data_IF_975756776052
#
_entry.id   IF_975756776052
#
_cell.length_a   1.000
_cell.length_b   1.000
_cell.length_c   1.000
_cell.angle_alpha   90.00
_cell.angle_beta   90.00
_cell.angle_gamma   90.00
#
_symmetry.space_group_name_H-M   'P 1'
#
loop_
_entity.id
_entity.type
_entity.pdbx_description
1 polymer ?
#
# COMPACT_ATOMS: atom_id res chain seq x y z
N UNK A 1 -26.27 32.10 -42.93
CA UNK A 1 -26.39 31.24 -43.60
C UNK A 1 -27.18 30.03 -43.34
N UNK A 2 -27.08 29.44 -42.45
CA UNK A 2 -28.56 28.35 -41.96
C UNK A 2 -29.77 29.24 -42.45
N UNK A 3 -30.31 30.07 -41.69
CA UNK A 3 -31.62 31.21 -41.44
C UNK A 3 -31.68 31.51 -42.72
N UNK A 4 -30.48 31.66 -43.74
CA UNK A 4 -31.38 32.45 -45.01
C UNK A 4 -30.99 31.25 -46.28
N UNK A 5 -30.66 30.36 -45.79
CA UNK A 5 -30.94 29.02 -46.62
C UNK A 5 -32.70 28.50 -46.11
N UNK A 6 -33.05 28.12 -45.19
CA UNK A 6 -34.19 27.72 -44.86
C UNK A 6 -35.62 29.03 -45.18
N UNK A 7 -34.78 30.13 -45.07
CA UNK A 7 -35.66 31.44 -45.96
C UNK A 7 -36.07 30.99 -47.37
N UNK A 8 -34.80 30.88 -47.79
CA UNK A 8 -35.07 30.65 -49.12
C UNK A 8 -35.56 29.53 -49.76
N UNK A 9 -35.37 28.44 -49.25
CA UNK A 9 -36.15 27.43 -49.88
C UNK A 9 -37.55 27.40 -49.32
N UNK A 10 -38.03 28.37 -48.03
CA UNK A 10 -39.09 28.90 -47.68
C UNK A 10 -40.02 29.31 -49.27
N UNK A 11 -39.33 30.40 -49.48
CA UNK A 11 -39.90 31.27 -50.52
C UNK A 11 -39.64 30.50 -52.14
N UNK A 12 -38.60 29.70 -52.41
CA UNK A 12 -38.67 28.78 -53.64
C UNK A 12 -40.44 27.60 -53.46
N UNK A 13 -40.72 27.57 -52.16
CA UNK A 13 -41.53 26.20 -51.65
C UNK A 13 -42.85 27.19 -51.77
N UNK A 14 -42.82 28.21 -51.34
CA UNK A 14 -44.08 28.98 -51.33
C UNK A 14 -44.65 29.65 -52.83
N UNK A 15 -43.97 30.13 -53.68
CA UNK A 15 -43.36 30.35 -54.94
C UNK A 15 -44.15 29.29 -55.93
N UNK A 16 -43.64 28.27 -55.89
CA UNK A 16 -44.15 26.74 -56.28
C UNK A 16 -45.31 26.90 -55.92
N UNK A 17 -45.95 26.03 -54.76
CA UNK A 17 -47.20 26.23 -54.40
C UNK A 17 -48.40 27.28 -55.15
N UNK A 18 -47.63 29.02 -55.81
CA UNK A 18 -48.45 29.48 -56.02
C UNK A 18 -48.77 28.94 -57.34
N UNK A 19 -47.34 29.03 -58.31
CA UNK A 19 -47.07 28.15 -60.02
C UNK A 19 -47.92 27.09 -60.25
N UNK A 20 -48.39 26.11 -59.57
CA UNK A 20 -49.33 25.04 -59.38
C UNK A 20 -49.98 25.39 -59.87
N UNK A 21 -51.05 26.09 -59.17
CA UNK A 21 -52.29 26.94 -60.05
C UNK A 21 -52.42 27.09 -61.36
N UNK A 22 -51.50 27.25 -62.36
CA UNK A 22 -51.16 27.93 -63.77
C UNK A 22 -50.86 27.08 -64.42
N UNK A 23 -49.96 25.86 -64.24
CA UNK A 23 -48.86 24.79 -65.09
C UNK A 23 -50.48 24.00 -65.36
N UNK A 24 -49.59 22.96 -66.63
CA UNK A 24 -49.83 22.29 -66.74
C UNK A 24 -49.62 20.47 -65.92
N UNK A 25 -49.77 19.73 -66.17
CA UNK A 25 -49.42 18.64 -65.26
C UNK A 25 -48.01 18.05 -65.51
N UNK A 26 -47.15 18.35 -66.99
CA UNK A 26 -45.87 17.83 -66.84
C UNK A 26 -45.42 18.75 -66.38
N UNK A 27 -45.35 20.13 -66.15
CA UNK A 27 -44.82 21.36 -65.90
C UNK A 27 -44.84 21.19 -63.98
N UNK A 28 -46.17 20.98 -63.70
CA UNK A 28 -46.34 20.49 -62.15
C UNK A 28 -45.57 19.41 -61.36
N UNK A 29 -45.19 18.49 -62.02
CA UNK A 29 -44.25 17.24 -61.86
C UNK A 29 -43.41 18.02 -61.92
N UNK A 30 -42.30 18.58 -62.90
CA UNK A 30 -41.20 18.71 -62.99
C UNK A 30 -40.78 19.88 -61.59
N UNK A 31 -41.51 21.06 -61.64
CA UNK A 31 -40.82 21.87 -60.29
C UNK A 31 -41.09 21.05 -58.72
N UNK A 32 -42.23 19.67 -58.60
CA UNK A 32 -42.35 19.38 -57.82
C UNK A 32 -41.47 18.49 -57.15
N UNK A 33 -40.79 17.91 -58.63
CA UNK A 33 -39.23 17.01 -58.18
C UNK A 33 -38.01 17.86 -57.82
N UNK A 34 -38.41 19.60 -58.39
CA UNK A 34 -37.18 20.06 -57.96
C UNK A 34 -36.99 20.18 -56.36
N UNK A 35 -38.67 20.82 -55.92
CA UNK A 35 -38.74 21.42 -54.12
C UNK A 35 -38.62 19.76 -53.28
N UNK A 36 -39.11 18.54 -54.02
CA UNK A 36 -38.48 17.62 -53.40
C UNK A 36 -36.63 17.59 -53.47
N UNK A 37 -36.03 17.35 -54.32
CA UNK A 37 -34.78 17.64 -54.31
C UNK A 37 -34.35 18.67 -53.21
N UNK A 38 -35.04 19.86 -53.09
CA UNK A 38 -34.25 21.08 -52.46
C UNK A 38 -34.97 19.73 -50.83
N UNK A 39 -35.85 19.53 -50.78
CA UNK A 39 -36.06 18.87 -49.11
C UNK A 39 -35.34 17.58 -48.90
N UNK A 40 -34.91 16.90 -49.73
CA UNK A 40 -33.78 16.27 -49.60
C UNK A 40 -32.51 16.68 -49.11
N UNK A 41 -32.05 17.92 -49.69
CA UNK A 41 -30.93 18.97 -49.40
C UNK A 41 -30.78 19.52 -47.74
N UNK A 42 -32.23 20.02 -47.82
CA UNK A 42 -32.41 20.35 -46.27
C UNK A 42 -32.65 19.33 -45.53
N UNK A 43 -33.03 17.92 -45.21
CA UNK A 43 -32.45 17.24 -44.79
C UNK A 43 -30.94 17.02 -44.27
N UNK A 44 -30.15 17.11 -44.99
CA UNK A 44 -28.50 17.12 -45.06
C UNK A 44 -28.39 17.84 -44.19
N UNK A 45 -28.85 19.08 -44.48
CA UNK A 45 -28.14 20.32 -43.48
C UNK A 45 -28.99 19.94 -41.84
N UNK A 46 -30.18 19.41 -41.62
CA UNK A 46 -30.11 19.36 -40.22
C UNK A 46 -28.94 18.39 -39.85
N UNK A 47 -28.68 16.98 -40.60
CA UNK A 47 -27.74 16.10 -40.03
C UNK A 47 -26.51 16.79 -39.75
N UNK A 48 -26.22 17.71 -40.66
CA UNK A 48 -24.53 18.22 -40.12
C UNK A 48 -24.97 19.37 -39.18
N UNK A 49 -26.18 20.07 -38.56
CA UNK A 49 -26.19 20.36 -37.22
C UNK A 49 -25.86 19.38 -36.29
N UNK A 50 -26.68 18.15 -36.34
CA UNK A 50 -26.37 17.14 -35.45
C UNK A 50 -24.64 16.83 -34.95
N UNK A 51 -24.47 16.81 -36.50
CA UNK A 51 -22.75 16.35 -36.35
C UNK A 51 -21.87 17.50 -35.68
N UNK A 52 -22.18 18.57 -35.49
CA UNK A 52 -21.44 19.79 -35.25
C UNK A 52 -21.88 19.95 -33.79
N UNK A 53 -23.56 19.49 -33.03
CA UNK A 53 -23.44 19.76 -31.79
C UNK A 53 -22.67 18.45 -31.54
N UNK A 54 -22.67 17.24 -31.73
CA UNK A 54 -21.85 15.96 -31.63
C UNK A 54 -20.19 16.58 -31.37
N UNK A 55 -19.71 17.33 -32.27
CA UNK A 55 -18.04 17.59 -32.19
C UNK A 55 -18.11 18.39 -31.30
N UNK A 56 -19.27 19.47 -30.91
CA UNK A 56 -18.48 20.69 -29.67
C UNK A 56 -18.92 19.79 -28.20
N UNK A 57 -19.94 18.70 -28.71
CA UNK A 57 -19.94 18.13 -26.92
C UNK A 57 -18.72 17.31 -26.90
N UNK A 58 -18.07 16.77 -27.51
CA UNK A 58 -16.85 15.73 -27.81
C UNK A 58 -15.51 16.95 -27.64
N UNK A 59 -15.15 17.86 -28.22
CA UNK A 59 -14.28 18.98 -27.47
C UNK A 59 -14.53 19.58 -26.14
N UNK A 60 -15.67 19.78 -26.07
CA UNK A 60 -15.47 19.97 -24.42
C UNK A 60 -15.19 19.30 -23.68
N UNK A 61 -16.00 17.79 -23.67
CA UNK A 61 -15.12 16.69 -22.96
C UNK A 61 -13.72 16.25 -23.18
N UNK A 62 -13.22 15.98 -24.32
CA UNK A 62 -12.01 15.77 -24.36
C UNK A 62 -10.86 17.15 -23.63
N UNK A 63 -11.34 18.41 -23.73
CA UNK A 63 -10.30 19.36 -22.67
C UNK A 63 -10.75 18.81 -21.56
N UNK A 64 -11.72 18.77 -20.76
CA UNK A 64 -11.92 18.65 -19.82
C UNK A 64 -10.99 17.12 -18.76
N UNK A 65 -11.16 16.18 -19.79
CA UNK A 65 -10.44 15.02 -19.69
C UNK A 65 -8.53 15.47 -19.41
N UNK A 66 -8.31 16.32 -20.76
CA UNK A 66 -6.94 16.86 -20.60
C UNK A 66 -6.53 17.22 -20.09
N UNK A 67 -7.43 18.49 -19.18
CA UNK A 67 -7.27 18.95 -17.44
C UNK A 67 -7.15 17.83 -16.63
N UNK A 68 -7.98 17.20 -16.19
CA UNK A 68 -8.04 16.10 -15.23
C UNK A 68 -6.82 15.43 -15.31
N UNK A 69 -6.32 14.76 -16.11
CA UNK A 69 -4.73 14.77 -16.63
C UNK A 69 -3.24 15.19 -16.11
N UNK A 70 -3.64 16.61 -16.23
CA UNK A 70 -2.80 17.22 -16.16
C UNK A 70 -2.34 17.93 -14.36
N UNK A 71 -3.94 18.03 -14.55
CA UNK A 71 -3.85 18.13 -12.64
C UNK A 71 -3.68 16.92 -12.11
N UNK A 72 -3.49 15.38 -12.42
CA UNK A 72 -3.02 14.22 -11.69
C UNK A 72 -1.55 14.27 -12.18
N UNK A 73 -0.96 14.44 -13.21
CA UNK A 73 0.43 14.99 -13.73
C UNK A 73 1.45 15.98 -12.53
N UNK A 74 0.93 17.26 -12.52
CA UNK A 74 1.36 17.59 -11.80
C UNK A 74 1.30 17.46 -9.88
N UNK A 75 0.03 16.87 -9.39
CA UNK A 75 -0.14 16.58 -8.23
C UNK A 75 1.15 14.91 -8.24
N UNK A 76 1.39 14.69 -9.04
CA UNK A 76 2.61 13.26 -9.22
C UNK A 76 4.03 14.20 -9.09
N UNK A 77 4.20 15.15 -9.50
CA UNK A 77 5.76 15.71 -8.92
C UNK A 77 5.58 16.09 -7.72
N UNK A 78 4.62 16.46 -6.63
CA UNK A 78 4.63 16.46 -5.71
C UNK A 78 4.89 14.97 -4.76
N UNK A 79 3.58 14.09 -4.72
CA UNK A 79 3.68 12.92 -4.51
C UNK A 79 5.28 12.65 -4.31
N UNK A 80 5.48 12.48 -5.56
CA UNK A 80 6.81 11.70 -5.70
C UNK A 80 8.00 12.50 -4.85
N UNK A 81 8.32 13.85 -4.86
CA UNK A 81 8.62 14.39 -3.63
C UNK A 81 9.00 13.87 -2.24
N UNK A 82 7.41 14.12 -1.80
CA UNK A 82 7.26 13.39 -0.23
C UNK A 82 7.06 12.14 -0.33
N UNK A 83 7.12 11.30 -1.25
CA UNK A 83 7.55 9.85 -1.00
C UNK A 83 9.09 9.74 -0.49
N UNK A 84 10.15 10.01 -1.62
CA UNK A 84 11.32 10.09 -1.60
C UNK A 84 11.93 10.73 -0.43
N UNK A 85 11.48 12.23 0.17
CA UNK A 85 11.58 12.32 1.41
C UNK A 85 11.54 11.43 2.81
N UNK A 86 10.23 10.80 2.73
CA UNK A 86 9.87 9.83 3.36
C UNK A 86 10.24 8.61 3.39
N UNK A 87 11.18 7.55 2.07
CA UNK A 87 12.06 6.97 1.72
C UNK A 87 13.35 7.05 2.11
N UNK A 88 13.66 8.29 1.69
CA UNK A 88 15.06 8.45 1.88
C UNK A 88 15.48 9.94 2.41
N UNK A 89 15.39 9.99 4.08
CA UNK A 89 15.25 10.89 4.41
C UNK A 89 16.81 11.66 4.62
N UNK A 90 17.12 12.69 4.02
CA UNK A 90 18.71 13.37 4.44
C UNK A 90 18.90 13.78 5.86
N UNK A 91 17.90 13.54 6.48
CA UNK A 91 17.90 14.23 8.48
C UNK A 91 17.70 13.36 8.96
N UNK A 92 17.33 12.80 10.15
CA UNK A 92 16.77 12.40 10.82
C UNK A 92 15.25 12.69 10.86
N UNK A 93 14.29 12.25 10.56
CA UNK A 93 12.70 12.34 10.65
C UNK A 93 12.16 11.52 12.19
N UNK A 94 11.75 12.17 13.20
CA UNK A 94 11.33 11.45 14.59
C UNK A 94 10.22 10.59 14.19
N UNK A 95 10.24 9.14 14.32
CA UNK A 95 9.58 8.20 13.98
C UNK A 95 7.83 8.35 13.95
N UNK A 96 7.39 9.74 14.83
CA UNK A 96 5.81 9.74 14.75
C UNK A 96 5.41 10.71 13.62
N UNK A 97 6.59 11.88 13.43
CA UNK A 97 6.49 12.51 11.77
C UNK A 97 6.03 11.57 10.71
N UNK A 98 7.54 10.48 10.90
CA UNK A 98 7.43 9.87 9.87
C UNK A 98 6.25 8.55 9.37
N UNK A 99 5.50 8.29 10.65
CA UNK A 99 4.18 7.66 10.46
C UNK A 99 3.09 8.29 10.09
N UNK A 100 2.99 9.74 10.45
CA UNK A 100 2.08 10.26 9.97
C UNK A 100 2.10 11.03 8.94
N UNK A 101 3.12 11.01 8.60
CA UNK A 101 3.76 11.47 7.10
C UNK A 101 3.07 10.20 5.89
N UNK A 102 3.62 8.64 6.23
CA UNK A 102 2.96 7.78 5.57
C UNK A 102 2.10 7.54 5.48
N UNK A 103 1.06 7.79 6.30
CA UNK A 103 -0.38 7.59 6.18
C UNK A 103 -0.61 8.53 5.62
N UNK A 104 -0.36 9.93 5.52
CA UNK A 104 -1.29 11.12 4.41
C UNK A 104 -0.84 10.45 3.63
N UNK A 105 0.17 10.56 3.09
CA UNK A 105 0.79 10.40 2.10
C UNK A 105 0.22 8.62 0.96
N UNK A 106 0.10 8.01 1.53
CA UNK A 106 -1.10 6.51 1.80
C UNK A 106 -2.85 7.07 1.41
N UNK A 107 -3.03 7.77 1.79
CA UNK A 107 -4.37 8.41 1.73
C UNK A 107 -4.36 9.22 0.74
N UNK A 108 -3.94 10.09 0.31
CA UNK A 108 -3.14 10.77 -0.72
C UNK A 108 -3.37 10.09 -2.30
N UNK A 109 -2.47 9.44 -1.70
CA UNK A 109 -2.00 8.57 -3.57
C UNK A 109 -3.59 7.20 -3.69
N UNK A 110 -4.21 6.83 -2.96
CA UNK A 110 -5.51 5.74 -2.84
C UNK A 110 -6.39 6.68 -3.38
N UNK A 111 -6.72 7.95 -3.10
CA UNK A 111 -7.48 9.52 -3.93
C UNK A 111 -7.07 9.67 -5.16
N UNK A 112 -5.86 9.60 -5.60
CA UNK A 112 -5.30 10.06 -7.13
C UNK A 112 -5.41 8.73 -7.90
N UNK A 113 -5.49 7.33 -6.87
CA UNK A 113 -5.59 6.14 -7.61
C UNK A 113 -7.40 6.00 -8.23
N UNK A 114 -8.76 6.39 -7.67
CA UNK A 114 -9.56 6.96 -7.92
C UNK A 114 -10.13 7.59 -8.86
N UNK A 115 -9.32 8.80 -8.66
CA UNK A 115 -9.34 10.20 -9.82
C UNK A 115 -9.13 9.18 -11.22
N UNK A 116 -7.88 8.47 -10.94
CA UNK A 116 -7.30 8.07 -12.04
C UNK A 116 -8.60 6.86 -13.04
N UNK A 117 -8.69 6.16 -11.90
CA UNK A 117 -9.92 4.89 -12.56
C UNK A 117 -10.77 5.92 -13.29
N UNK A 118 -11.70 6.67 -12.70
CA UNK A 118 -12.69 7.74 -12.87
C UNK A 118 -12.04 8.32 -14.48
N UNK A 119 -10.81 9.14 -14.52
CA UNK A 119 -10.41 9.40 -15.79
C UNK A 119 -10.52 8.07 -16.72
N UNK A 120 -9.98 7.06 -16.61
CA UNK A 120 -10.24 5.86 -17.47
C UNK A 120 -11.45 5.70 -17.62
N UNK A 121 -12.53 5.74 -17.30
CA UNK A 121 -13.69 5.19 -17.58
C UNK A 121 -14.59 6.75 -18.25
N UNK A 122 -13.70 7.42 -18.20
CA UNK A 122 -13.88 8.42 -19.46
C UNK A 122 -13.64 8.32 -20.59
N UNK A 123 -12.28 8.06 -20.45
CA UNK A 123 -11.43 7.85 -21.70
C UNK A 123 -11.95 6.48 -22.28
N UNK A 124 -12.69 5.30 -22.20
CA UNK A 124 -13.16 4.28 -22.54
C UNK A 124 -14.76 5.19 -23.65
N UNK A 125 -14.95 6.00 -23.26
CA UNK A 125 -16.46 6.78 -24.11
C UNK A 125 -15.61 7.50 -24.99
N UNK A 126 -14.44 7.93 -24.60
CA UNK A 126 -13.85 8.99 -25.82
C UNK A 126 -12.50 8.55 -26.77
N UNK A 127 -12.33 7.20 -26.50
CA UNK A 127 -11.01 6.41 -27.33
C UNK A 127 -11.41 5.99 -28.74
N UNK A 128 -10.68 6.18 -30.06
CA UNK A 128 -11.27 6.06 -30.95
C UNK A 128 -11.86 4.37 -31.41
N UNK A 129 -13.13 4.54 -32.00
CA UNK A 129 -13.64 2.95 -32.21
C UNK A 129 -13.64 2.61 -33.29
N UNK A 130 -13.30 3.29 -34.67
CA UNK A 130 -13.59 3.38 -36.07
C UNK A 130 -11.78 3.49 -36.24
N UNK A 131 -11.41 3.10 -37.83
CA UNK A 131 -10.81 2.91 -38.40
C UNK A 131 -10.20 3.97 -39.23
N UNK A 132 -9.05 4.35 -38.12
CA UNK A 132 -8.43 6.13 -39.15
C UNK A 132 -8.75 7.25 -37.92
N UNK A 133 -9.53 6.93 -37.00
CA UNK A 133 -9.61 7.28 -35.55
C UNK A 133 -8.70 7.72 -34.47
N UNK A 134 -7.53 6.75 -34.62
CA UNK A 134 -6.17 6.23 -33.90
C UNK A 134 -5.10 7.32 -34.36
N UNK A 135 -5.41 8.52 -33.87
CA UNK A 135 -4.46 9.54 -34.76
C UNK A 135 -3.18 9.80 -33.42
N UNK A 136 -2.43 10.04 -33.69
CA UNK A 136 -1.12 10.40 -32.51
C UNK A 136 -1.52 11.17 -31.36
N UNK A 137 -2.41 11.95 -31.45
CA UNK A 137 -2.87 12.55 -30.89
C UNK A 137 -4.27 11.71 -29.30
N UNK A 138 -5.05 10.75 -29.74
CA UNK A 138 -5.40 10.12 -29.11
C UNK A 138 -4.25 8.76 -28.55
N UNK A 139 -3.37 8.43 -29.11
CA UNK A 139 -2.33 7.57 -28.97
C UNK A 139 -1.51 8.57 -27.50
N UNK A 140 -1.14 9.71 -27.35
CA UNK A 140 -0.69 10.43 -26.08
C UNK A 140 -1.14 10.77 -25.31
N UNK A 141 -2.46 10.61 -25.70
CA UNK A 141 -4.01 10.85 -24.33
C UNK A 141 -3.64 9.01 -23.17
N UNK A 142 -4.24 8.33 -24.46
CA UNK A 142 -3.87 7.03 -23.46
C UNK A 142 -2.30 6.58 -23.19
N UNK A 143 -1.58 6.97 -23.10
CA UNK A 143 0.52 6.79 -22.94
C UNK A 143 0.41 7.53 -22.02
N UNK A 144 -0.26 9.19 -21.88
CA UNK A 144 -0.37 9.41 -20.34
C UNK A 144 -1.00 8.84 -19.77
N UNK A 145 -2.53 8.46 -19.45
CA UNK A 145 -2.91 7.83 -18.71
C UNK A 145 -2.28 6.72 -18.06
N UNK A 146 -1.93 5.61 -19.42
CA UNK A 146 -1.21 4.39 -18.57
C UNK A 146 -0.07 4.74 -17.92
N UNK A 147 0.68 5.53 -18.23
CA UNK A 147 1.96 6.20 -17.04
C UNK A 147 1.99 6.26 -16.44
N UNK A 148 0.69 7.21 -15.74
CA UNK A 148 -0.24 7.78 -14.93
C UNK A 148 -0.47 6.39 -13.56
N UNK A 149 -1.49 5.73 -14.52
CA UNK A 149 -1.86 4.54 -13.69
C UNK A 149 -0.65 3.92 -12.97
N UNK A 150 0.71 3.30 -13.93
CA UNK A 150 1.59 2.41 -13.51
C UNK A 150 2.55 3.20 -12.59
N UNK A 151 2.50 4.54 -12.50
CA UNK A 151 3.29 5.07 -11.27
C UNK A 151 2.96 5.20 -10.37
N UNK A 152 1.43 5.85 -10.18
CA UNK A 152 0.66 5.66 -8.82
C UNK A 152 0.55 4.29 -7.86
N UNK A 153 0.34 2.96 -9.25
CA UNK A 153 0.12 1.40 -8.64
C UNK A 153 1.76 1.54 -7.55
N UNK A 154 2.90 1.94 -8.68
CA UNK A 154 4.41 1.73 -8.20
C UNK A 154 4.27 2.47 -6.88
N UNK A 155 4.08 3.60 -6.95
CA UNK A 155 4.01 4.82 -5.70
C UNK A 155 3.01 3.77 -4.69
N UNK A 156 2.04 3.16 -5.20
CA UNK A 156 0.97 2.82 -4.16
C UNK A 156 2.00 1.32 -2.97
N UNK A 157 2.50 0.95 -3.83
CA UNK A 157 3.16 -0.55 -3.23
C UNK A 157 4.12 -0.14 -2.48
N UNK A 158 4.82 1.13 -2.97
CA UNK A 158 6.37 1.54 -2.41
C UNK A 158 5.81 2.05 -0.50
N UNK A 159 5.04 3.12 -0.68
CA UNK A 159 4.04 3.50 0.29
C UNK A 159 3.43 2.59 1.08
N UNK A 160 2.71 1.57 0.82
CA UNK A 160 2.28 0.88 1.59
C UNK A 160 2.98 -0.52 2.27
N UNK A 161 4.29 -1.08 1.40
CA UNK A 161 5.54 -1.63 2.03
C UNK A 161 6.31 -0.83 3.17
N UNK A 162 6.03 0.53 3.15
CA UNK A 162 6.72 1.38 4.12
C UNK A 162 5.93 1.06 5.10
N UNK A 163 4.43 1.41 4.96
CA UNK A 163 3.57 1.52 6.22
C UNK A 163 3.31 0.12 6.77
N UNK A 164 3.82 -0.70 6.51
CA UNK A 164 3.69 -2.43 6.50
C UNK A 164 5.07 -2.64 7.47
N UNK A 165 6.15 -1.61 7.56
CA UNK A 165 7.22 -1.68 8.57
C UNK A 165 6.41 -1.39 10.00
N UNK A 166 5.76 -0.56 9.55
CA UNK A 166 5.14 -0.31 11.02
C UNK A 166 4.18 -1.56 11.83
N UNK A 167 3.76 -2.61 10.73
CA UNK A 167 3.14 -3.73 11.12
C UNK A 167 3.64 -5.01 11.16
N UNK A 168 5.70 -4.85 11.03
CA UNK A 168 6.19 -6.40 10.63
C UNK A 168 6.44 -6.99 12.63
N UNK A 169 5.53 -6.39 13.49
CA UNK A 169 5.12 -6.41 14.73
C UNK A 169 4.74 -7.91 14.69
N UNK A 170 3.45 -7.70 13.86
CA UNK A 170 2.53 -9.39 13.57
C UNK A 170 3.28 -10.68 13.16
N UNK A 171 4.35 -10.42 12.17
CA UNK A 171 4.98 -11.51 11.76
C UNK A 171 5.94 -12.28 12.82
N UNK A 172 6.63 -11.32 13.67
CA UNK A 172 7.24 -11.39 14.65
C UNK A 172 6.62 -12.58 15.41
N UNK A 173 5.07 -11.73 16.00
CA UNK A 173 3.96 -12.73 16.90
C UNK A 173 3.67 -14.05 16.11
N UNK A 174 3.59 -14.43 14.68
CA UNK A 174 3.33 -15.64 14.04
C UNK A 174 4.71 -16.52 13.80
N UNK A 175 5.77 -16.26 13.86
CA UNK A 175 7.22 -16.63 13.84
C UNK A 175 7.80 -17.54 15.14
N UNK A 176 7.27 -17.11 16.23
CA UNK A 176 8.02 -16.98 17.34
C UNK A 176 9.18 -17.20 17.88
N UNK A 177 9.51 -17.02 18.69
CA UNK A 177 10.88 -16.62 19.52
C UNK A 177 12.17 -17.24 18.26
N UNK A 178 12.89 -16.71 17.65
CA UNK A 178 14.05 -16.94 17.03
C UNK A 178 14.73 -18.26 17.82
N UNK A 179 15.53 -19.42 17.40
CA UNK A 179 16.43 -20.04 18.45
C UNK A 179 17.74 -20.19 18.10
N UNK A 180 18.35 -19.87 18.95
CA UNK A 180 19.58 -19.60 19.04
C UNK A 180 20.37 -20.62 18.80
N UNK A 181 21.51 -21.07 18.59
CA UNK A 181 22.15 -22.22 18.38
C UNK A 181 23.62 -21.96 19.18
N UNK A 182 24.35 -20.90 19.37
CA UNK A 182 25.15 -20.66 19.95
C UNK A 182 25.12 -19.08 20.89
N UNK A 183 25.89 -19.44 21.96
CA UNK A 183 26.16 -17.64 22.94
C UNK A 183 26.18 -16.59 21.94
N UNK A 184 26.67 -16.79 20.70
CA UNK A 184 27.25 -15.19 19.94
C UNK A 184 25.51 -15.04 19.40
N UNK A 185 25.16 -15.88 19.34
CA UNK A 185 23.34 -15.68 18.05
C UNK A 185 22.10 -15.26 19.42
N UNK A 186 22.24 -16.03 20.76
CA UNK A 186 22.03 -15.46 21.64
C UNK A 186 21.84 -14.12 22.20
N UNK A 187 23.08 -14.04 22.44
CA UNK A 187 23.51 -12.35 22.84
C UNK A 187 23.27 -11.45 21.28
N UNK A 188 23.30 -11.61 20.48
CA UNK A 188 22.74 -10.59 19.15
C UNK A 188 21.24 -10.60 19.43
N UNK A 189 20.45 -11.68 19.39
CA UNK A 189 18.59 -11.98 19.49
C UNK A 189 18.35 -10.82 20.59
N UNK A 190 18.94 -11.28 21.56
CA UNK A 190 18.65 -10.38 22.64
C UNK A 190 18.59 -9.00 22.55
N UNK A 191 19.66 -8.62 22.06
CA UNK A 191 20.42 -7.09 21.62
C UNK A 191 19.11 -6.42 21.06
N UNK A 192 19.03 -7.48 19.53
CA UNK A 192 17.79 -6.79 18.84
C UNK A 192 16.52 -7.00 19.37
N UNK A 193 16.32 -7.88 20.35
CA UNK A 193 14.77 -8.09 21.16
C UNK A 193 14.43 -6.77 22.03
N UNK A 194 15.89 -5.92 22.43
CA UNK A 194 15.59 -5.16 22.99
C UNK A 194 15.63 -3.79 22.24
N UNK A 195 16.34 -3.52 21.24
CA UNK A 195 16.20 -2.38 20.25
C UNK A 195 14.89 -2.68 19.76
N UNK A 196 13.66 -3.47 19.37
CA UNK A 196 12.69 -3.37 19.18
C UNK A 196 11.40 -3.62 20.38
N UNK A 197 11.84 -3.60 21.49
CA UNK A 197 11.24 -3.05 22.39
C UNK A 197 11.24 -1.64 22.69
N UNK A 198 12.19 -0.80 22.18
CA UNK A 198 12.32 0.24 22.50
C UNK A 198 11.65 0.95 21.22
N UNK A 199 11.65 0.49 19.97
CA UNK A 199 11.13 1.01 19.08
C UNK A 199 9.72 0.82 19.37
N UNK A 200 9.43 -0.33 19.54
CA UNK A 200 7.52 -0.54 20.20
C UNK A 200 6.99 0.37 21.12
N UNK A 201 7.68 0.81 22.48
CA UNK A 201 7.02 1.79 23.78
C UNK A 201 7.67 3.22 23.01
N UNK A 202 8.26 3.63 21.77
CA UNK A 202 8.40 5.00 21.44
C UNK A 202 7.32 4.89 20.55
N UNK A 203 6.69 3.86 19.31
CA UNK A 203 5.56 3.93 18.81
C UNK A 203 4.01 4.25 19.84
N UNK A 204 4.17 3.39 21.18
CA UNK A 204 3.20 3.58 21.90
C UNK A 204 2.39 4.86 22.23
N UNK A 205 3.87 5.89 22.78
CA UNK A 205 3.56 7.15 23.24
C UNK A 205 3.01 8.00 21.65
N UNK A 206 3.61 7.68 20.83
CA UNK A 206 3.48 8.23 19.06
C UNK A 206 1.72 8.20 19.51
N UNK A 207 1.23 7.02 19.31
CA UNK A 207 0.09 6.84 19.37
C UNK A 207 -0.68 6.99 19.85
N UNK A 208 -0.63 7.26 21.88
CA UNK A 208 -1.30 8.31 22.30
C UNK A 208 -1.34 9.72 22.06
N UNK A 209 0.08 10.20 21.99
CA UNK A 209 -0.03 11.92 21.34
C UNK A 209 -0.82 11.96 20.15
N UNK A 210 -0.76 10.80 19.10
CA UNK A 210 -1.49 11.15 17.73
C UNK A 210 -3.52 11.15 18.06
N UNK A 211 -3.36 10.60 19.08
CA UNK A 211 -4.82 10.11 19.28
C UNK A 211 -4.98 11.66 19.76
N UNK A 212 -4.12 11.96 21.27
CA UNK A 212 -4.66 13.21 21.55
C UNK A 212 -4.71 14.28 20.51
N UNK A 213 -3.94 14.53 19.64
CA UNK A 213 -4.46 15.52 18.71
C UNK A 213 -5.32 15.25 17.55
N UNK A 214 -6.16 14.15 16.98
CA UNK A 214 -6.77 13.56 16.49
C UNK A 214 -8.24 14.33 17.08
N UNK A 215 -8.10 13.99 18.51
CA UNK A 215 -9.67 14.65 19.23
C UNK A 215 -9.53 15.72 19.19
N UNK A 216 -8.87 16.76 18.56
CA UNK A 216 -8.93 18.11 18.61
C UNK A 216 -9.36 18.62 17.09
N UNK A 217 -9.57 17.40 16.54
CA UNK A 217 -10.14 17.56 15.00
C UNK A 217 -11.51 17.52 14.97
N UNK A 218 -12.71 17.80 13.63
CA UNK A 218 -14.21 17.80 13.93
C UNK A 218 -14.55 16.52 12.93
N UNK A 219 -13.91 15.93 12.84
CA UNK A 219 -13.77 14.08 12.28
C UNK A 219 -12.93 13.41 12.45
N UNK A 220 -12.76 12.49 13.86
CA UNK A 220 -11.80 11.88 14.57
C UNK A 220 -12.63 10.27 14.17
N UNK A 221 -13.58 9.87 14.29
CA UNK A 221 -14.02 8.62 14.11
C UNK A 221 -13.51 7.33 13.65
N UNK A 222 -13.11 7.98 12.20
CA UNK A 222 -12.63 6.94 11.54
C UNK A 222 -10.80 6.75 12.19
N UNK A 223 -10.50 7.68 12.31
CA UNK A 223 -9.21 8.21 13.41
C UNK A 223 -9.13 6.80 14.71
N UNK A 224 -10.47 7.22 15.24
CA UNK A 224 -10.30 6.75 16.79
C UNK A 224 -10.25 5.26 16.44
N UNK A 225 -11.46 4.70 15.55
CA UNK A 225 -11.33 2.89 15.07
C UNK A 225 -9.70 2.37 14.42
N UNK A 226 -9.02 3.38 13.83
CA UNK A 226 -7.70 3.39 13.68
C UNK A 226 -6.59 2.99 14.72
N UNK A 227 -6.47 3.54 15.44
CA UNK A 227 -6.35 4.11 16.65
C UNK A 227 -6.04 3.09 17.65
N UNK A 228 -7.50 2.66 17.79
CA UNK A 228 -7.97 1.62 18.81
C UNK A 228 -7.46 0.28 18.21
N UNK A 229 -7.53 -0.48 17.15
CA UNK A 229 -6.89 -1.34 16.46
C UNK A 229 -5.14 -1.78 16.21
N UNK A 230 -4.70 -0.33 16.09
CA UNK A 230 -3.02 -0.32 16.51
C UNK A 230 -2.52 -0.17 17.89
N UNK A 231 -3.38 0.28 18.88
CA UNK A 231 -3.25 0.25 20.36
C UNK A 231 -3.08 -1.11 21.11
N UNK A 232 -4.49 -1.72 20.58
CA UNK A 232 -4.20 -2.82 20.75
C UNK A 232 -3.59 -4.21 19.99
N UNK A 233 -2.91 -4.11 18.99
CA UNK A 233 -2.27 -4.73 18.57
C UNK A 233 -0.31 -4.56 19.40
N UNK A 234 -0.22 -3.24 19.12
CA UNK A 234 0.79 -3.04 19.92
C UNK A 234 1.45 -3.36 20.94
N UNK A 235 0.14 -3.03 22.05
CA UNK A 235 -0.04 -4.08 23.82
C UNK A 235 0.74 -5.47 23.50
N UNK A 236 -0.19 -6.11 22.35
CA UNK A 236 0.34 -7.26 22.59
C UNK A 236 2.11 -7.07 21.93
N UNK A 237 2.83 -6.76 21.37
CA UNK A 237 3.87 -6.80 20.56
C UNK A 237 5.05 -6.59 21.93
N UNK A 238 4.67 -5.50 22.45
CA UNK A 238 5.30 -5.04 23.79
C UNK A 238 5.06 -5.93 25.06
N UNK A 239 4.47 -7.06 25.04
CA UNK A 239 4.11 -7.98 26.01
C UNK A 239 5.47 -9.46 25.51
N UNK A 240 5.16 -9.54 24.15
CA UNK A 240 5.97 -10.25 23.56
C UNK A 240 7.40 -10.29 23.48
N UNK A 241 7.72 -8.79 23.57
CA UNK A 241 9.39 -8.47 23.61
C UNK A 241 9.62 -8.45 24.81
N UNK A 242 9.31 -8.20 25.66
CA UNK A 242 9.88 -8.81 27.40
C UNK A 242 9.95 -9.84 27.16
N UNK A 243 8.91 -10.74 27.17
CA UNK A 243 8.86 -12.02 27.03
C UNK A 243 10.17 -12.54 26.94
N UNK A 244 10.52 -12.67 25.94
CA UNK A 244 11.49 -12.56 24.62
C UNK A 244 12.83 -12.24 24.93
N UNK A 245 12.82 -10.75 25.85
CA UNK A 245 14.20 -10.54 26.35
C UNK A 245 14.39 -11.82 27.49
N UNK A 246 13.66 -11.54 28.61
CA UNK A 246 13.44 -12.71 29.68
C UNK A 246 14.21 -13.83 29.46
N UNK A 247 13.93 -14.54 28.42
CA UNK A 247 14.26 -15.62 27.77
C UNK A 247 15.34 -15.89 27.35
N UNK A 248 15.58 -14.88 26.64
CA UNK A 248 17.40 -14.52 25.82
C UNK A 248 18.10 -14.34 27.08
N UNK A 249 17.76 -13.62 28.09
CA UNK A 249 18.65 -13.64 29.24
C UNK A 249 18.68 -14.63 30.06
N UNK A 250 17.92 -15.38 30.28
CA UNK A 250 17.87 -16.90 30.86
C UNK A 250 18.65 -17.73 30.19
N UNK A 251 18.29 -17.58 28.94
CA UNK A 251 19.43 -18.35 28.06
C UNK A 251 20.99 -18.13 27.79
N UNK A 252 21.33 -16.79 27.78
CA UNK A 252 22.81 -16.65 28.42
C UNK A 252 23.49 -16.26 28.94
N UNK A 253 22.54 -16.91 30.58
CA UNK A 253 22.91 -17.00 31.84
C UNK A 253 23.35 -18.39 32.15
N UNK A 254 22.80 -19.38 31.27
CA UNK A 254 22.80 -20.63 31.05
C UNK A 254 24.23 -20.88 30.60
N UNK A 255 24.32 -20.13 29.19
CA UNK A 255 25.55 -20.55 28.75
C UNK A 255 26.69 -20.16 29.31
N UNK A 256 26.71 -18.88 29.69
CA UNK A 256 27.88 -18.46 30.49
C UNK A 256 28.42 -19.02 31.68
N UNK A 257 27.29 -19.80 32.22
CA UNK A 257 28.02 -20.73 33.30
C UNK A 257 27.90 -21.88 32.88
N UNK A 258 27.71 -22.16 31.62
CA UNK A 258 28.19 -23.57 31.05
C UNK A 258 29.83 -23.26 30.64
N UNK A 259 29.94 -22.26 30.22
CA UNK A 259 31.78 -22.14 29.37
C UNK A 259 32.47 -21.74 30.53
N UNK A 260 31.90 -21.25 31.69
CA UNK A 260 32.54 -20.57 33.15
C UNK A 260 33.37 -22.25 33.43
N UNK A 261 32.16 -22.92 33.73
CA UNK A 261 32.13 -24.47 34.40
C UNK A 261 33.36 -24.96 33.60
N UNK A 262 32.66 -25.27 32.24
CA UNK A 262 34.21 -26.02 30.99
C UNK A 262 35.69 -25.39 31.56
N UNK A 263 35.53 -24.50 31.45
CA UNK A 263 37.13 -23.56 31.63
C UNK A 263 37.41 -23.95 32.96
N UNK A 264 37.09 -23.87 34.33
CA UNK A 264 37.35 -24.49 35.60
C UNK A 264 37.24 -25.97 35.33
N UNK A 265 37.07 -27.10 34.72
CA UNK A 265 36.74 -28.65 34.51
C UNK A 265 38.27 -28.49 33.65
N UNK A 266 38.56 -27.95 32.81
CA UNK A 266 39.55 -28.10 31.74
C UNK A 266 40.50 -27.71 32.62
N UNK A 267 41.03 -26.33 33.50
CA UNK A 267 41.97 -25.81 34.24
C UNK A 267 42.30 -27.28 35.12
N UNK A 268 41.39 -27.33 36.38
CA UNK A 268 41.73 -28.33 36.96
C UNK A 268 42.17 -30.26 36.00
N UNK A 269 41.65 -30.30 35.34
CA UNK A 269 42.06 -31.46 34.15
C UNK A 269 43.64 -31.40 33.79
N UNK A 270 44.25 -30.12 33.84
CA UNK A 270 45.48 -29.33 33.33
C UNK A 270 46.38 -29.52 34.21
N UNK A 271 46.16 -29.16 35.34
CA UNK A 271 46.95 -29.16 36.50
C UNK A 271 47.18 -30.80 36.87
N UNK A 272 48.73 -31.10 36.37
CA UNK A 272 49.13 -32.42 36.58
C UNK A 272 49.18 -32.76 38.01
N UNK A 273 49.13 -33.97 38.82
CA UNK A 273 49.36 -34.24 40.12
C UNK A 273 51.11 -34.24 40.80
N UNK A 274 50.53 -33.24 41.82
CA UNK A 274 51.71 -33.22 42.62
C UNK A 274 52.35 -32.26 42.60
N UNK A 275 51.95 -30.78 41.83
CA UNK A 275 52.64 -29.41 42.00
C UNK A 275 51.75 -28.87 42.86
N UNK A 276 52.37 -28.27 44.34
CA UNK A 276 51.31 -28.37 44.99
C UNK A 276 51.02 -26.66 45.50
N UNK A 277 51.09 -26.07 44.17
CA UNK A 277 50.31 -24.82 43.60
C UNK A 277 48.75 -24.98 43.67
N UNK A 278 48.20 -24.73 44.87
CA UNK A 278 46.65 -25.59 44.93
C UNK A 278 45.47 -25.36 44.01
N UNK A 279 44.98 -25.98 43.65
CA UNK A 279 43.70 -26.11 43.38
C UNK A 279 43.14 -27.37 43.07
N UNK A 280 43.36 -28.32 43.46
CA UNK A 280 42.68 -29.43 43.32
C UNK A 280 40.97 -29.64 44.00
N UNK A 281 39.93 -29.18 42.84
CA UNK A 281 39.03 -29.32 43.15
C UNK A 281 38.93 -31.12 43.28
N UNK A 282 38.31 -31.01 45.32
CA UNK A 282 37.49 -32.36 45.82
C UNK A 282 36.95 -33.02 45.24
N UNK A 283 37.09 -34.39 44.99
CA UNK A 283 36.02 -35.02 44.55
C UNK A 283 34.53 -34.86 44.50
N UNK A 284 33.92 -34.29 45.76
CA UNK A 284 33.15 -33.51 46.30
C UNK A 284 32.53 -32.33 45.39
N UNK A 285 33.92 -31.56 44.79
CA UNK A 285 33.44 -30.67 44.67
C UNK A 285 32.95 -30.38 42.79
N UNK A 286 34.09 -31.53 42.25
CA UNK A 286 33.60 -32.12 41.51
C UNK A 286 32.19 -32.39 40.97
N UNK A 287 32.30 -33.46 41.98
CA UNK A 287 30.72 -34.37 42.16
C UNK A 287 29.50 -33.22 41.80
N UNK A 288 29.78 -31.69 42.66
CA UNK A 288 28.57 -31.05 42.77
C UNK A 288 29.13 -30.02 41.55
N UNK A 289 29.64 -30.12 41.11
CA UNK A 289 29.73 -29.19 39.96
C UNK A 289 29.13 -30.10 38.70
N UNK A 290 29.32 -31.40 39.11
CA UNK A 290 28.46 -31.84 37.78
C UNK A 290 26.92 -32.53 38.02
N UNK A 291 26.38 -32.80 39.05
CA UNK A 291 25.41 -32.81 39.49
C UNK A 291 24.12 -31.00 39.36
N UNK A 292 25.19 -30.15 39.30
CA UNK A 292 25.16 -28.79 39.03
C UNK A 292 24.79 -28.29 37.53
N UNK A 293 25.48 -28.73 37.07
CA UNK A 293 25.75 -29.37 35.18
C UNK A 293 24.48 -29.64 34.74
N UNK A 294 24.24 -31.27 35.40
CA UNK A 294 23.45 -32.07 35.32
C UNK A 294 21.80 -31.15 35.21
N UNK A 295 21.61 -30.67 36.32
CA UNK A 295 20.16 -30.11 36.82
C UNK A 295 19.87 -28.46 35.77
N UNK A 296 21.13 -28.22 36.69
CA UNK A 296 21.13 -26.50 36.35
C UNK A 296 21.31 -26.15 34.68
N UNK A 297 21.98 -26.97 34.24
CA UNK A 297 22.95 -26.84 32.51
C UNK A 297 21.64 -27.39 31.47
N UNK A 298 22.05 -28.93 31.43
CA UNK A 298 21.55 -29.30 30.36
C UNK A 298 19.58 -29.63 30.40
N UNK A 299 19.21 -30.23 31.91
CA UNK A 299 18.11 -30.55 31.52
C UNK A 299 17.64 -28.82 31.65
N UNK A 300 17.66 -27.70 32.19
CA UNK A 300 17.09 -26.69 32.14
C UNK A 300 17.06 -26.20 30.84
N UNK A 301 18.07 -26.55 29.87
CA UNK A 301 18.66 -26.32 28.72
C UNK A 301 17.60 -26.97 27.94
N UNK A 302 17.07 -28.06 27.76
CA UNK A 302 16.39 -29.20 27.43
C UNK A 302 15.28 -28.83 27.50
N UNK A 303 14.50 -28.54 29.08
CA UNK A 303 12.96 -27.80 28.95
C UNK A 303 12.59 -26.63 28.24
N UNK A 304 13.85 -26.07 28.59
CA UNK A 304 13.41 -24.17 27.36
C UNK A 304 13.40 -24.72 25.75
N UNK A 305 14.27 -25.70 25.73
CA UNK A 305 14.29 -25.77 23.58
C UNK A 305 13.12 -26.58 23.63
N UNK A 306 12.45 -27.79 24.34
CA UNK A 306 11.12 -28.37 24.18
C UNK A 306 9.94 -27.12 24.08
N UNK A 307 9.92 -26.56 25.14
CA UNK A 307 9.09 -25.12 25.42
C UNK A 307 8.98 -24.36 24.06
N UNK A 308 10.13 -23.98 23.96
CA UNK A 308 10.30 -23.44 22.28
C UNK A 308 9.97 -23.90 21.49
N UNK A 309 10.04 -25.55 20.85
CA UNK A 309 9.96 -26.29 19.95
C UNK A 309 7.95 -26.37 20.16
N UNK A 310 7.44 -26.49 21.28
CA UNK A 310 5.81 -26.30 21.64
C UNK A 310 5.05 -25.08 20.95
N UNK A 311 5.89 -24.23 21.75
CA UNK A 311 5.24 -22.66 20.91
C UNK A 311 5.32 -22.54 19.67
N UNK A 312 6.45 -23.19 18.77
CA UNK A 312 6.63 -22.91 17.66
C UNK A 312 5.19 -23.45 16.32
N UNK A 313 5.41 -24.65 17.34
CA UNK A 313 4.25 -25.62 17.15
C UNK A 313 2.73 -25.19 16.85
N UNK A 314 2.97 -24.48 17.83
CA UNK A 314 0.96 -23.51 18.29
C UNK A 314 1.41 -22.58 17.46
N UNK A 315 1.97 -21.96 17.37
CA UNK A 315 2.26 -20.45 16.26
C UNK A 315 1.45 -20.68 15.44
N UNK A 316 2.33 -22.05 14.40
CA UNK A 316 1.68 -22.30 13.00
C UNK A 316 0.57 -23.36 13.04
N UNK A 317 -0.10 -23.24 13.99
CA UNK A 317 -1.74 -23.89 14.29
C UNK A 317 -2.26 -22.19 13.94
N UNK A 318 -2.10 -21.35 14.77
CA UNK A 318 -3.25 -20.36 14.91
C UNK A 318 -2.70 -19.70 13.22
N UNK A 319 -1.99 -19.44 12.64
CA UNK A 319 -1.71 -19.24 11.32
C UNK A 319 -2.50 -19.35 10.09
N UNK A 320 -2.37 -20.70 10.44
CA UNK A 320 -3.56 -21.91 9.57
C UNK A 320 -5.01 -21.47 9.85
N UNK A 321 -5.48 -21.09 10.87
CA UNK A 321 -6.84 -20.70 11.32
C UNK A 321 -7.28 -18.84 10.79
N UNK A 322 -5.94 -18.51 10.61
CA UNK A 322 -6.43 -17.21 10.42
C UNK A 322 -6.29 -16.55 8.72
N UNK A 323 -5.71 -17.81 8.17
CA UNK A 323 -5.97 -17.65 6.75
C UNK A 323 -7.57 -18.39 6.45
N UNK A 324 -8.09 -19.44 7.08
CA UNK A 324 -9.47 -19.41 7.10
C UNK A 324 -10.74 -18.56 7.05
N UNK A 325 -10.40 -17.70 7.56
CA UNK A 325 -11.73 -16.50 7.53
C UNK A 325 -11.62 -16.05 6.42
N UNK A 326 -13.07 -16.22 5.87
CA UNK A 326 -13.14 -15.90 4.53
C UNK A 326 -13.45 -14.22 4.19
N UNK A 327 -12.74 -13.06 3.16
CA UNK A 327 -12.92 -11.81 3.61
C UNK A 327 -14.44 -11.72 3.88
N UNK A 328 -14.47 -11.01 4.53
CA UNK A 328 -15.75 -10.13 5.42
C UNK A 328 -16.47 -9.74 4.12
N UNK A 329 -17.21 -9.62 3.87
CA UNK A 329 -18.29 -9.61 2.66
C UNK A 329 -18.39 -7.77 3.09
#
# INVERSE_FOLDING_TARGET
>A
MRKDIEGTFKVVNDANNILQKLLDDNKMAELNGEIDGLKARMEVLNRMDEKLKFLSEFNSTIKVFDGTLTELENWLIEGKRRKDELLNPTETIEPQERVMATMELQSDVDTQIEKTKAAAEEWDKLKPTEAGEDTPEAKSFASRQDAMSSTLSTMNDEVRAEGAKFGEDRRKKAMGMPRPNNLVEAKDFFNQTKIWLADAESLDNILEQSNESAKKMTLHEDSDVKYKALKERLAAVLVIAKEWIEKYDGMIKVWDKQAETAAKVSAAISSKPGDGSGSEMKLEDLEKTFGFLETNVYRKKQKMMEGLSQEAANAAILESKEEAVPPAA
#
